data_IF_055024486704
#
_entry.id   IF_055024486704
#
_cell.length_a   1.000
_cell.length_b   1.000
_cell.length_c   1.000
_cell.angle_alpha   90.00
_cell.angle_beta   90.00
_cell.angle_gamma   90.00
#
_symmetry.space_group_name_H-M   'P 1'
#
loop_
_entity.id
_entity.type
_entity.pdbx_description
1 polymer ?
#
# COMPACT_ATOMS: atom_id res chain seq x y z
N UNK A 1 -22.00 16.80 -43.48
CA UNK A 1 -22.49 15.71 -43.04
C UNK A 1 -20.90 14.42 -43.11
N UNK A 2 -19.88 14.92 -42.40
CA UNK A 2 -18.60 13.43 -42.38
C UNK A 2 -18.37 13.16 -40.97
N UNK A 3 -18.67 11.99 -41.11
CA UNK A 3 -18.38 11.05 -40.50
C UNK A 3 -16.61 10.29 -39.65
N UNK A 4 -16.75 10.21 -38.99
CA UNK A 4 -15.61 9.29 -37.98
C UNK A 4 -14.65 8.77 -38.61
N UNK A 5 -13.38 8.72 -38.11
CA UNK A 5 -12.23 8.26 -38.70
C UNK A 5 -11.17 8.69 -37.58
N UNK A 6 -11.27 8.32 -36.59
CA UNK A 6 -9.93 8.54 -35.45
C UNK A 6 -10.20 7.17 -34.57
N UNK A 7 -9.96 5.74 -34.47
CA UNK A 7 -9.53 4.97 -34.09
C UNK A 7 -8.12 5.50 -33.24
N UNK A 8 -8.01 5.67 -32.03
CA UNK A 8 -6.55 6.15 -31.53
C UNK A 8 -6.94 4.61 -30.76
N UNK A 9 -6.17 3.72 -30.99
CA UNK A 9 -4.91 3.11 -29.84
C UNK A 9 -5.74 2.28 -28.87
N UNK A 10 -4.48 1.60 -28.49
CA UNK A 10 -4.94 0.67 -27.68
C UNK A 10 -5.76 0.33 -26.68
N UNK A 11 -6.60 -0.42 -25.91
CA UNK A 11 -7.00 -0.52 -24.17
C UNK A 11 -6.38 -1.31 -23.82
N UNK A 12 -4.83 -0.97 -22.95
CA UNK A 12 -3.65 -1.62 -22.17
C UNK A 12 -3.56 -0.45 -20.72
N UNK A 13 -4.54 -0.19 -20.03
CA UNK A 13 -4.43 0.42 -18.85
C UNK A 13 -3.82 -0.71 -17.49
N UNK A 14 -3.04 -0.72 -17.59
CA UNK A 14 -2.05 -1.90 -16.88
C UNK A 14 -1.23 -0.81 -16.09
N UNK A 15 -0.97 -0.14 -16.08
CA UNK A 15 -0.20 0.95 -15.71
C UNK A 15 -0.58 1.29 -14.00
N UNK A 16 -1.79 1.11 -13.79
CA UNK A 16 -2.02 1.76 -12.39
C UNK A 16 -1.60 0.72 -11.40
N UNK A 17 -1.25 -0.34 -11.40
CA UNK A 17 -1.36 -1.52 -10.44
C UNK A 17 -0.03 -1.42 -9.39
N UNK A 18 1.23 -1.35 -10.63
CA UNK A 18 2.60 -1.70 -10.43
C UNK A 18 3.03 -0.38 -9.79
N UNK A 19 1.97 0.99 -10.32
CA UNK A 19 2.74 2.38 -9.59
C UNK A 19 1.88 2.48 -8.14
N UNK A 20 0.89 1.71 -8.17
CA UNK A 20 0.58 1.82 -6.63
C UNK A 20 0.53 1.11 -5.86
N UNK A 21 1.22 -0.12 -5.68
CA UNK A 21 2.03 -0.94 -5.15
C UNK A 21 3.53 -0.17 -4.92
N UNK A 22 4.16 0.55 -5.90
CA UNK A 22 5.42 1.49 -5.86
C UNK A 22 5.08 2.17 -4.91
N UNK A 23 3.77 3.35 -4.76
CA UNK A 23 3.89 4.36 -3.59
C UNK A 23 3.55 3.58 -2.37
N UNK A 24 2.67 2.60 -2.56
CA UNK A 24 2.54 1.98 -1.05
C UNK A 24 3.67 1.59 -0.48
N UNK A 25 4.54 0.55 -1.15
CA UNK A 25 5.84 0.24 -0.81
C UNK A 25 6.81 1.25 0.03
N UNK A 26 6.95 2.05 -0.72
CA UNK A 26 7.90 4.05 -0.34
C UNK A 26 7.13 4.19 1.11
N UNK A 27 5.16 4.71 0.72
CA UNK A 27 4.84 4.66 2.31
C UNK A 27 5.35 3.69 3.73
N UNK A 28 5.00 2.65 2.84
CA UNK A 28 6.03 1.84 4.45
C UNK A 28 6.84 2.04 4.82
N UNK A 29 7.77 1.53 4.05
CA UNK A 29 8.84 1.89 4.26
C UNK A 29 9.28 3.19 5.15
N UNK A 30 8.89 4.59 5.18
CA UNK A 30 8.98 5.97 6.09
C UNK A 30 8.30 5.74 6.98
N UNK A 31 7.24 5.47 6.95
CA UNK A 31 6.20 5.26 7.98
C UNK A 31 6.71 4.87 9.44
N UNK A 32 6.50 5.70 10.60
CA UNK A 32 6.81 4.77 11.91
C UNK A 32 5.90 4.26 12.46
N UNK A 33 5.98 3.43 13.58
CA UNK A 33 4.99 3.13 14.37
C UNK A 33 4.19 3.80 14.70
N UNK A 34 4.15 5.13 15.24
CA UNK A 34 3.05 5.56 15.75
C UNK A 34 2.44 6.15 14.73
N UNK A 35 2.41 6.87 13.47
CA UNK A 35 2.38 7.40 12.38
C UNK A 35 1.38 6.42 11.28
N UNK A 36 1.53 5.04 12.06
CA UNK A 36 1.12 3.75 11.44
C UNK A 36 -0.41 3.85 11.66
N UNK A 37 -0.13 3.76 13.42
CA UNK A 37 -1.31 3.45 14.40
C UNK A 37 -2.26 4.50 14.02
N UNK A 38 -1.93 5.98 13.83
CA UNK A 38 -2.66 7.07 13.59
C UNK A 38 -3.50 6.88 11.79
N UNK A 39 -2.86 6.42 11.34
CA UNK A 39 -3.58 6.44 10.17
C UNK A 39 -4.21 4.99 9.84
N UNK A 40 -4.06 4.15 10.72
CA UNK A 40 -4.85 2.67 11.07
C UNK A 40 -5.89 3.30 12.36
N UNK A 41 -5.82 3.94 12.95
CA UNK A 41 -7.36 4.86 13.38
C UNK A 41 -8.30 5.63 12.74
N UNK A 42 -7.60 6.41 11.65
CA UNK A 42 -8.67 7.27 10.60
C UNK A 42 -9.44 6.26 9.78
N UNK A 43 -9.26 4.20 9.56
CA UNK A 43 -9.83 3.83 8.62
C UNK A 43 -11.10 3.40 9.59
N UNK A 44 -12.10 3.51 8.46
CA UNK A 44 -13.26 3.35 8.78
C UNK A 44 -13.85 2.00 8.22
N UNK A 45 -13.07 1.06 6.88
CA UNK A 45 -13.32 0.53 6.03
C UNK A 45 -12.25 -1.25 6.72
N UNK A 46 -11.90 -0.95 8.00
CA UNK A 46 -11.65 -2.27 8.38
C UNK A 46 -12.07 -2.57 9.43
N UNK A 47 -12.75 -3.94 9.27
CA UNK A 47 -13.29 -4.88 10.57
C UNK A 47 -12.47 -4.17 12.06
N UNK A 48 -13.20 -3.96 13.03
CA UNK A 48 -12.68 -3.47 14.02
C UNK A 48 -11.66 -4.92 14.90
N UNK A 49 -11.87 -6.06 15.09
CA UNK A 49 -11.01 -7.34 15.37
C UNK A 49 -9.40 -7.15 14.91
N UNK A 50 -9.92 -6.68 13.55
CA UNK A 50 -8.46 -6.77 12.39
C UNK A 50 -8.04 -5.94 12.71
N UNK A 51 -8.36 -4.38 13.14
CA UNK A 51 -8.08 -3.36 13.60
C UNK A 51 -7.21 -3.50 14.42
N UNK A 52 -7.79 -3.64 15.94
CA UNK A 52 -7.15 -4.19 17.36
C UNK A 52 -6.12 -5.06 17.02
N UNK A 53 -6.19 -6.21 16.39
CA UNK A 53 -5.21 -7.17 16.39
C UNK A 53 -3.82 -6.94 15.35
N UNK A 54 -3.89 -5.66 14.51
CA UNK A 54 -2.92 -4.85 13.98
C UNK A 54 -2.12 -3.82 14.80
N UNK A 55 -3.23 -3.36 15.70
CA UNK A 55 -2.60 -2.09 16.43
C UNK A 55 -1.51 -2.75 18.21
N UNK A 56 -2.12 -4.19 18.39
CA UNK A 56 -1.90 -4.98 19.46
C UNK A 56 -0.03 -5.73 18.74
N UNK A 57 -0.03 -5.96 17.39
CA UNK A 57 0.88 -6.15 17.44
C UNK A 57 2.06 -5.31 17.11
N UNK A 58 1.53 -4.16 16.59
CA UNK A 58 2.58 -2.48 16.35
C UNK A 58 3.01 -2.46 17.83
N UNK A 59 2.32 -2.35 18.93
CA UNK A 59 2.55 -1.77 20.02
C UNK A 59 3.48 -2.66 21.08
N UNK A 60 3.33 -4.14 20.78
CA UNK A 60 4.41 -5.29 20.94
C UNK A 60 5.43 -5.23 20.42
N UNK A 61 5.89 -4.72 19.61
CA UNK A 61 7.34 -5.53 18.51
C UNK A 61 7.70 -4.21 18.27
N UNK A 62 7.16 -2.78 18.14
CA UNK A 62 7.86 -1.56 17.80
C UNK A 62 7.80 -0.52 18.80
N UNK A 63 8.53 0.24 19.39
CA UNK A 63 9.06 1.49 19.65
C UNK A 63 8.31 2.37 18.30
N UNK A 64 7.85 3.82 19.39
CA UNK A 64 7.14 4.56 18.66
C UNK A 64 8.04 4.98 17.33
N UNK A 65 9.02 5.74 17.67
CA UNK A 65 10.03 5.99 16.08
C UNK A 65 10.30 5.15 15.41
N UNK A 66 10.39 3.92 15.55
CA UNK A 66 10.62 2.71 14.62
C UNK A 66 9.95 2.47 13.32
N UNK A 67 10.33 1.71 12.30
CA UNK A 67 10.03 2.22 10.63
C UNK A 67 9.60 0.24 10.70
N UNK A 68 8.62 0.11 10.90
CA UNK A 68 8.66 -1.49 11.03
C UNK A 68 8.33 -2.35 9.95
N UNK A 69 8.52 -1.69 8.28
CA UNK A 69 8.44 -2.40 6.97
C UNK A 69 9.32 -1.49 6.53
N UNK A 70 10.23 -0.59 6.66
CA UNK A 70 11.49 -0.09 6.43
C UNK A 70 12.40 -1.12 5.56
N UNK A 71 12.53 -2.51 5.96
CA UNK A 71 13.89 -3.36 4.55
C UNK A 71 12.80 -3.94 4.03
N UNK A 72 13.48 -4.67 2.72
CA UNK A 72 12.89 -4.92 1.41
C UNK A 72 12.16 -6.30 1.70
N UNK A 73 13.03 -7.04 2.96
CA UNK A 73 12.71 -8.42 2.96
C UNK A 73 11.31 -8.29 3.52
N UNK A 74 10.42 -7.26 4.16
CA UNK A 74 8.81 -7.35 4.05
C UNK A 74 8.23 -7.47 2.65
N UNK A 75 8.51 -7.18 2.03
CA UNK A 75 7.96 -6.74 0.94
C UNK A 75 8.53 -7.99 -0.18
N UNK A 76 9.36 -8.94 0.07
CA UNK A 76 9.95 -9.84 -1.27
C UNK A 76 8.79 -10.90 -1.69
N UNK A 77 7.88 -10.98 -0.75
CA UNK A 77 6.67 -11.88 -1.13
C UNK A 77 6.00 -10.87 -2.45
N UNK A 78 5.45 -9.56 -2.45
CA UNK A 78 4.94 -8.94 -3.25
C UNK A 78 6.21 -8.45 -4.65
N UNK A 79 7.07 -8.79 -4.48
CA UNK A 79 7.81 -8.68 -5.52
C UNK A 79 7.99 -9.87 -6.62
N UNK A 80 7.77 -11.04 -6.00
CA UNK A 80 7.65 -12.07 -6.62
C UNK A 80 6.03 -12.54 -7.70
N UNK A 81 4.97 -11.48 -7.31
CA UNK A 81 4.05 -11.17 -7.92
C UNK A 81 4.18 -10.50 -9.09
N UNK A 82 5.05 -10.36 -10.24
CA UNK A 82 5.60 -9.20 -10.95
C UNK A 82 6.28 -9.90 -12.04
N UNK A 83 5.70 -10.99 -12.68
CA UNK A 83 7.00 -11.55 -13.53
C UNK A 83 5.37 -12.19 -14.57
#
# INVERSE_FOLDING_TARGET
MDATGQARSPCRNNGHVPLALNKAQQWFRQVTQQELLQWLDGKTNIDVQHKQKIQKRLKEHYKPEQQPFKHPGFWAAFCAIGE
#
